data_IF_006200612791
#
_entry.id   IF_006200612791
#
_cell.length_a   1.000
_cell.length_b   1.000
_cell.length_c   1.000
_cell.angle_alpha   90.00
_cell.angle_beta   90.00
_cell.angle_gamma   90.00
#
_symmetry.space_group_name_H-M   'P 1'
#
loop_
_entity.id
_entity.type
_entity.pdbx_description
1 polymer ?
#
# COMPACT_ATOMS: atom_id res chain seq x y z
N UNK A 1 -12.19 7.17 26.25
CA UNK A 1 -12.74 5.78 26.26
C UNK A 1 -13.70 4.72 25.65
N UNK A 2 -13.43 5.17 23.86
CA UNK A 2 -13.85 4.12 23.62
C UNK A 2 -12.93 2.53 23.24
N UNK A 3 -13.40 1.56 23.61
CA UNK A 3 -13.07 0.47 23.57
C UNK A 3 -13.30 0.09 21.93
N UNK A 4 -12.06 0.19 21.21
CA UNK A 4 -11.56 -0.40 20.03
C UNK A 4 -11.11 -1.72 20.69
N UNK A 5 -12.16 -2.41 19.94
CA UNK A 5 -12.23 -3.82 20.06
C UNK A 5 -12.07 -3.83 18.53
N UNK A 6 -10.97 -4.32 18.65
CA UNK A 6 -9.74 -4.37 17.13
C UNK A 6 -11.04 -5.94 16.28
N UNK A 7 -10.98 -5.31 15.58
CA UNK A 7 -11.84 -5.77 14.12
C UNK A 7 -11.12 -7.10 13.57
N UNK A 8 -11.05 -7.97 14.60
CA UNK A 8 -10.13 -9.38 14.11
C UNK A 8 -11.13 -10.73 13.58
N UNK A 9 -10.89 -10.87 12.26
CA UNK A 9 -11.25 -11.73 11.28
C UNK A 9 -10.89 -13.27 11.69
N UNK A 10 -11.03 -14.32 11.98
CA UNK A 10 -10.49 -15.59 11.85
C UNK A 10 -11.38 -16.52 10.43
N UNK A 11 -9.95 -17.03 9.90
CA UNK A 11 -10.41 -17.76 9.21
C UNK A 11 -9.99 -19.50 9.01
N UNK A 12 -10.79 -20.41 9.43
CA UNK A 12 -10.68 -21.42 9.68
C UNK A 12 -10.34 -22.36 8.61
N UNK A 13 -9.82 -22.72 8.04
CA UNK A 13 -9.52 -23.84 7.06
C UNK A 13 -10.06 -25.16 7.44
N UNK A 14 -10.71 -26.29 7.13
CA UNK A 14 -10.92 -27.81 7.33
C UNK A 14 -10.82 -28.93 6.02
N UNK A 15 -10.28 -29.43 6.49
CA UNK A 15 -10.85 -30.75 5.25
C UNK A 15 -12.14 -31.29 4.68
N UNK A 16 -12.16 -32.07 3.99
CA UNK A 16 -13.42 -32.97 3.87
C UNK A 16 -13.78 -33.78 5.00
N UNK A 17 -12.89 -34.45 5.72
CA UNK A 17 -12.77 -34.91 6.92
C UNK A 17 -12.81 -34.71 7.87
N UNK A 18 -12.94 -33.42 7.82
CA UNK A 18 -13.01 -32.25 9.01
C UNK A 18 -12.01 -31.87 9.81
N UNK A 19 -10.93 -31.92 9.60
CA UNK A 19 -9.56 -32.01 9.74
C UNK A 19 -9.09 -30.34 9.97
N UNK A 20 -8.68 -30.14 11.09
CA UNK A 20 -7.79 -28.52 10.47
C UNK A 20 -7.11 -28.48 9.60
N UNK A 21 -7.11 -27.60 8.81
CA UNK A 21 -5.79 -27.37 7.65
C UNK A 21 -5.06 -26.33 7.95
N UNK A 22 -5.07 -25.39 9.56
CA UNK A 22 -4.64 -24.15 9.63
C UNK A 22 -5.59 -22.97 10.03
N UNK A 23 -5.05 -22.47 10.79
CA UNK A 23 -5.77 -20.84 11.62
C UNK A 23 -5.33 -19.45 10.19
N UNK A 24 -6.41 -19.07 9.87
CA UNK A 24 -5.43 -17.38 9.73
C UNK A 24 -6.19 -16.32 9.80
N UNK A 25 -5.46 -15.43 10.41
CA UNK A 25 -6.24 -14.23 11.30
C UNK A 25 -5.57 -13.55 10.28
N UNK A 26 -6.72 -12.02 10.49
CA UNK A 26 -6.13 -10.93 10.16
C UNK A 26 -6.81 -9.70 11.10
N UNK A 27 -5.88 -9.33 11.13
CA UNK A 27 -5.64 -7.91 12.75
C UNK A 27 -5.21 -6.78 11.98
N UNK A 28 -6.19 -5.96 11.41
CA UNK A 28 -6.05 -4.33 11.26
C UNK A 28 -5.73 -3.77 12.13
N UNK A 29 -4.29 -2.76 12.47
CA UNK A 29 -3.88 -2.03 13.65
C UNK A 29 -4.32 -0.58 13.26
N UNK A 30 -4.72 -0.01 12.00
CA UNK A 30 -5.18 0.97 11.44
C UNK A 30 -5.82 0.71 9.83
N UNK A 31 -6.62 2.23 9.43
CA UNK A 31 -6.84 1.95 7.91
C UNK A 31 -7.91 1.67 7.71
N UNK A 32 -9.12 0.82 8.79
CA UNK A 32 -10.54 0.46 8.84
C UNK A 32 -11.37 1.59 9.35
N UNK A 33 -12.36 2.56 8.62
CA UNK A 33 -13.39 2.91 9.24
C UNK A 33 -12.20 4.53 8.86
N UNK A 34 -11.18 4.38 8.96
CA UNK A 34 -10.39 5.99 8.67
C UNK A 34 -9.72 6.51 7.43
N UNK A 35 -9.08 7.03 7.51
CA UNK A 35 -7.89 7.10 6.56
C UNK A 35 -6.98 7.23 7.08
N UNK A 36 -5.76 6.76 6.27
CA UNK A 36 -3.91 6.63 7.04
C UNK A 36 -4.14 5.54 7.68
N UNK A 37 -2.50 5.39 8.65
CA UNK A 37 -2.41 4.58 9.56
C UNK A 37 -2.80 3.13 8.87
N UNK A 38 -2.46 2.73 7.69
CA UNK A 38 -2.48 1.46 7.13
C UNK A 38 -1.98 0.27 7.80
N UNK A 39 -1.89 -0.09 8.41
CA UNK A 39 -1.23 -1.47 8.82
C UNK A 39 -2.50 -2.90 9.90
N UNK A 40 -1.81 -4.07 8.45
CA UNK A 40 -2.86 -5.06 8.80
C UNK A 40 -1.89 -5.77 9.15
N UNK A 41 -1.80 -7.11 10.11
CA UNK A 41 -1.55 -7.90 9.96
C UNK A 41 -2.16 -9.02 9.48
N UNK A 42 -1.32 -10.26 8.85
CA UNK A 42 -1.78 -11.63 8.43
C UNK A 42 -0.76 -12.74 9.01
N UNK A 43 -1.61 -13.35 9.72
CA UNK A 43 -1.30 -14.20 10.77
C UNK A 43 -1.71 -15.76 10.24
N UNK A 44 -0.56 -16.56 9.77
CA UNK A 44 -1.11 -17.85 9.46
C UNK A 44 -0.10 -19.05 10.50
N UNK A 45 -0.98 -19.24 11.54
CA UNK A 45 -0.83 -20.17 12.85
C UNK A 45 0.29 -19.12 13.33
N UNK A 46 1.52 -19.47 13.62
CA UNK A 46 2.65 -18.91 14.38
C UNK A 46 3.36 -17.83 13.81
N UNK A 47 3.05 -17.72 12.16
CA UNK A 47 3.88 -16.69 11.25
C UNK A 47 2.77 -15.65 11.09
N UNK A 48 3.79 -14.15 11.23
CA UNK A 48 3.03 -13.10 10.92
C UNK A 48 4.07 -11.91 10.08
N UNK A 49 3.01 -11.81 8.79
CA UNK A 49 3.19 -10.64 7.71
C UNK A 49 2.63 -9.90 8.17
N UNK A 50 3.40 -8.45 8.18
CA UNK A 50 2.65 -7.40 8.20
C UNK A 50 2.47 -6.55 6.82
N UNK A 51 1.32 -6.09 6.70
CA UNK A 51 0.91 -5.00 5.01
C UNK A 51 0.77 -3.58 5.56
N UNK A 52 1.70 -3.33 4.74
CA UNK A 52 2.13 -1.49 5.35
C UNK A 52 2.34 -1.40 6.62
N UNK A 53 2.68 -0.13 6.87
CA UNK A 53 3.63 0.95 7.88
C UNK A 53 2.90 2.36 7.64
N UNK A 54 1.80 2.84 7.83
CA UNK A 54 1.43 3.64 7.80
C UNK A 54 1.20 4.55 8.46
N UNK A 55 1.07 6.30 8.41
CA UNK A 55 0.97 7.36 9.54
C UNK A 55 -0.06 7.44 8.80
N UNK A 56 -1.04 8.65 9.75
CA UNK A 56 -1.72 9.09 9.72
C UNK A 56 -1.64 10.96 10.00
N UNK A 57 -1.65 11.89 9.69
CA UNK A 57 -1.77 13.61 10.05
C UNK A 57 -2.89 13.57 11.34
N UNK A 58 -2.23 14.63 12.28
CA UNK A 58 -3.20 15.08 13.08
C UNK A 58 -4.44 15.37 13.12
N UNK A 59 -5.49 15.42 13.14
CA UNK A 59 -6.58 16.28 13.73
C UNK A 59 -6.27 17.57 13.67
N UNK A 60 -7.12 18.64 13.90
CA UNK A 60 -6.90 20.35 14.11
C UNK A 60 -7.01 20.24 15.77
N UNK A 61 -7.34 19.59 16.25
CA UNK A 61 -8.00 19.22 17.73
C UNK A 61 -6.96 18.69 18.51
N UNK A 62 -5.46 18.24 17.67
CA UNK A 62 -4.65 17.60 18.16
C UNK A 62 -3.25 18.62 18.70
N UNK A 63 -2.66 19.36 19.49
CA UNK A 63 -2.16 20.50 19.31
C UNK A 63 -0.90 20.05 19.77
N UNK A 64 0.22 20.17 19.02
CA UNK A 64 1.89 19.77 19.36
C UNK A 64 1.68 18.20 19.45
N UNK A 65 1.14 17.32 17.88
CA UNK A 65 1.37 16.36 17.57
C UNK A 65 1.75 16.22 15.94
N UNK A 66 2.85 16.04 15.53
CA UNK A 66 3.21 16.19 14.24
C UNK A 66 2.68 14.90 13.31
N UNK A 67 2.58 13.76 13.89
CA UNK A 67 2.17 12.43 13.24
C UNK A 67 1.37 11.63 13.99
N UNK A 68 0.37 10.82 13.51
CA UNK A 68 -0.29 9.39 14.26
C UNK A 68 -0.12 8.70 13.70
N UNK A 69 0.76 7.36 14.26
CA UNK A 69 0.91 5.72 14.28
C UNK A 69 -0.05 4.83 14.34
N UNK A 70 -0.31 3.80 13.94
CA UNK A 70 -0.43 2.66 14.40
C UNK A 70 0.00 2.22 15.88
N UNK A 71 -0.67 1.31 16.50
CA UNK A 71 -0.51 0.92 17.96
C UNK A 71 0.59 -0.41 17.70
N UNK A 72 1.69 -0.64 17.77
CA UNK A 72 2.47 -1.48 17.23
C UNK A 72 2.69 -2.70 18.69
N UNK A 73 1.98 -2.53 19.49
CA UNK A 73 2.13 -3.46 20.70
C UNK A 73 2.56 -4.96 20.09
N UNK A 74 0.96 -5.50 19.74
CA UNK A 74 1.28 -6.47 19.11
C UNK A 74 2.22 -7.18 18.25
N UNK A 75 2.75 -6.54 17.08
CA UNK A 75 3.62 -6.66 16.46
C UNK A 75 5.11 -6.70 17.22
N UNK A 76 5.49 -5.99 17.92
CA UNK A 76 6.51 -5.89 19.18
C UNK A 76 6.65 -6.91 20.41
N UNK A 77 5.76 -7.02 21.13
CA UNK A 77 5.43 -8.29 21.55
C UNK A 77 5.50 -9.94 20.70
N UNK A 78 5.44 -10.03 19.58
CA UNK A 78 5.36 -11.17 19.20
C UNK A 78 6.53 -10.94 18.09
N UNK A 79 7.66 -10.01 18.00
CA UNK A 79 8.41 -9.77 17.07
C UNK A 79 9.37 -10.96 16.57
N UNK A 80 9.14 -12.30 17.03
CA UNK A 80 9.99 -13.21 16.67
C UNK A 80 9.29 -14.33 15.87
N UNK A 81 7.57 -13.90 15.74
CA UNK A 81 6.88 -14.70 14.74
C UNK A 81 7.06 -14.00 13.74
N UNK A 82 7.63 -12.67 13.34
CA UNK A 82 7.05 -11.73 12.67
C UNK A 82 8.04 -12.00 11.59
N UNK A 83 7.39 -12.57 10.40
CA UNK A 83 8.35 -13.16 9.13
C UNK A 83 8.84 -11.85 8.08
N UNK A 84 8.06 -10.86 7.68
CA UNK A 84 8.18 -9.96 6.73
C UNK A 84 7.39 -8.76 6.93
N UNK A 85 7.81 -7.67 6.53
CA UNK A 85 7.01 -6.41 6.42
C UNK A 85 6.24 -6.25 4.73
N UNK A 86 5.40 -6.22 3.88
CA UNK A 86 5.05 -5.95 2.73
C UNK A 86 4.56 -5.24 2.67
N UNK A 87 4.69 -4.15 1.26
CA UNK A 87 4.22 -2.99 1.57
C UNK A 87 3.97 -2.75 0.16
N UNK A 88 2.55 -2.22 -0.15
CA UNK A 88 1.86 -2.38 -1.49
C UNK A 88 1.98 -0.47 -1.99
N UNK A 89 2.25 0.07 -1.54
CA UNK A 89 2.79 1.53 -2.34
C UNK A 89 3.58 2.14 -1.58
N UNK A 90 3.94 3.36 -1.82
CA UNK A 90 5.13 4.21 -0.94
C UNK A 90 4.53 5.82 -0.55
N UNK A 91 2.82 5.77 -0.46
CA UNK A 91 2.27 7.10 -0.01
C UNK A 91 2.86 6.64 1.37
N UNK A 92 2.50 8.35 2.16
CA UNK A 92 3.09 8.04 3.73
C UNK A 92 1.89 7.43 4.62
N UNK A 93 0.79 7.26 4.40
CA UNK A 93 -0.35 6.39 4.77
C UNK A 93 0.06 5.08 4.86
N UNK A 94 0.93 4.47 4.21
CA UNK A 94 1.55 3.23 3.76
C UNK A 94 2.75 2.75 4.38
N UNK A 95 3.58 3.76 4.09
CA UNK A 95 5.07 3.75 4.46
C UNK A 95 5.79 4.93 5.59
N UNK A 96 4.77 5.28 6.05
CA UNK A 96 5.20 6.86 6.86
C UNK A 96 6.17 6.36 8.58
N UNK A 97 5.16 5.22 9.07
CA UNK A 97 5.42 4.82 10.16
C UNK A 97 6.60 3.34 10.68
N UNK A 98 6.80 2.98 8.80
CA UNK A 98 7.88 1.92 8.75
C UNK A 98 9.47 2.20 9.86
N UNK A 99 9.92 3.56 9.47
CA UNK A 99 11.20 3.46 10.27
C UNK A 99 10.85 3.61 12.07
N UNK A 100 9.76 3.62 12.15
CA UNK A 100 9.39 3.30 13.87
C UNK A 100 9.62 1.75 14.17
N UNK A 101 9.10 1.43 13.29
CA UNK A 101 8.00 -0.37 13.46
C UNK A 101 9.85 -1.05 13.31
N UNK A 102 10.28 -1.08 12.32
CA UNK A 102 11.94 -1.01 11.79
C UNK A 102 13.27 -1.17 13.09
N UNK A 103 12.74 -0.12 14.08
CA UNK A 103 13.71 0.09 15.31
C UNK A 103 13.42 -1.20 16.06
N UNK A 104 12.24 -1.45 16.28
CA UNK A 104 11.38 -2.41 17.29
C UNK A 104 11.75 -3.82 16.94
N UNK A 105 11.90 -4.31 15.39
CA UNK A 105 11.57 -5.30 14.95
C UNK A 105 12.80 -5.44 14.04
N UNK A 106 13.08 -6.72 13.20
CA UNK A 106 14.40 -7.26 12.48
C UNK A 106 13.57 -8.44 11.54
N UNK A 107 13.16 -7.70 10.34
CA UNK A 107 12.78 -8.81 9.44
C UNK A 107 12.99 -7.83 7.91
N UNK A 108 12.88 -8.90 6.84
CA UNK A 108 12.83 -8.55 5.51
C UNK A 108 11.70 -7.70 5.38
N UNK A 109 11.86 -6.58 4.49
CA UNK A 109 10.49 -5.34 4.00
C UNK A 109 10.72 -5.79 2.66
N UNK A 110 9.87 -6.36 2.03
CA UNK A 110 9.27 -6.34 0.52
C UNK A 110 8.77 -5.15 -0.21
N UNK A 111 9.13 -4.26 -0.88
CA UNK A 111 8.54 -3.49 -1.44
C UNK A 111 9.01 -3.14 -3.07
N UNK A 112 8.33 -2.19 -3.99
CA UNK A 112 8.59 -2.20 -5.58
C UNK A 112 9.97 -1.50 -5.51
N UNK A 113 10.44 -1.07 -6.50
CA UNK A 113 11.68 -0.56 -6.68
C UNK A 113 11.60 1.29 -6.33
N UNK A 114 10.47 1.52 -6.67
CA UNK A 114 10.45 2.97 -6.36
C UNK A 114 10.10 3.30 -4.86
N UNK A 115 9.61 2.67 -4.19
CA UNK A 115 8.94 2.29 -2.92
C UNK A 115 10.17 1.74 -2.14
N UNK A 116 11.00 1.49 -2.58
CA UNK A 116 12.37 0.99 -1.66
C UNK A 116 13.32 2.29 -1.75
N UNK A 117 13.11 2.80 -3.04
CA UNK A 117 13.86 4.49 -2.85
C UNK A 117 13.24 5.32 -1.92
N UNK A 118 12.15 5.02 -1.80
CA UNK A 118 11.52 6.39 -0.96
C UNK A 118 11.86 5.65 0.01
N UNK A 119 11.32 4.31 0.68
CA UNK A 119 11.53 4.06 2.27
C UNK A 119 13.47 4.10 2.83
N UNK A 120 14.43 4.19 1.75
CA UNK A 120 15.62 4.30 2.00
C UNK A 120 15.94 5.65 2.24
N UNK A 121 15.12 6.79 1.68
CA UNK A 121 15.52 8.23 2.45
C UNK A 121 14.96 8.52 3.47
N UNK A 122 13.62 7.54 3.84
CA UNK A 122 13.03 7.56 5.58
C UNK A 122 13.98 6.88 6.21
N UNK A 123 14.30 5.76 6.22
CA UNK A 123 15.87 4.84 6.97
C UNK A 123 16.88 5.85 6.88
N UNK A 124 17.46 6.33 6.36
CA UNK A 124 18.12 7.19 6.15
C UNK A 124 17.81 8.46 7.35
N UNK A 125 17.10 9.31 7.55
CA UNK A 125 16.80 10.09 8.45
C UNK A 125 16.74 9.71 9.91
N UNK A 126 15.87 8.09 10.07
CA UNK A 126 15.57 7.55 11.21
C UNK A 126 16.83 6.97 11.55
N UNK A 127 18.04 7.20 11.14
CA UNK A 127 19.05 6.03 11.28
C UNK A 127 18.73 4.44 11.41
N UNK A 128 17.98 4.10 10.87
CA UNK A 128 18.04 2.55 10.51
C UNK A 128 18.57 2.12 9.28
N UNK A 129 18.75 0.91 9.42
CA UNK A 129 19.84 0.20 8.15
C UNK A 129 18.85 -0.30 7.19
N UNK A 130 18.96 -0.13 5.83
CA UNK A 130 18.21 -0.29 4.83
C UNK A 130 18.63 -1.89 4.18
N UNK A 131 19.83 -2.30 5.10
CA UNK A 131 19.45 -3.95 4.70
C UNK A 131 18.52 -5.08 4.72
N UNK A 132 17.46 -4.59 5.41
CA UNK A 132 16.20 -5.20 5.05
C UNK A 132 15.68 -5.74 4.16
N UNK A 133 15.60 -4.56 2.90
CA UNK A 133 15.28 -4.84 1.80
C UNK A 133 15.46 -5.41 0.98
N UNK A 134 13.71 -6.02 0.11
CA UNK A 134 14.27 -6.53 -0.63
C UNK A 134 12.86 -5.72 -1.81
N UNK A 135 14.09 -5.89 -2.99
CA UNK A 135 13.01 -5.49 -4.39
C UNK A 135 12.65 -6.54 -5.12
N UNK A 136 11.13 -6.45 -4.66
CA UNK A 136 10.01 -7.05 -5.78
C UNK A 136 9.57 -6.20 -6.85
N UNK A 137 8.91 -7.32 -7.87
CA UNK A 137 8.34 -6.46 -9.39
C UNK A 137 6.65 -6.68 -8.99
N UNK A 138 5.68 -6.31 -9.89
CA UNK A 138 4.51 -6.56 -9.80
C UNK A 138 4.45 -8.02 -10.50
N UNK A 139 3.71 -8.61 -10.86
CA UNK A 139 3.84 -10.34 -11.02
C UNK A 139 4.66 -11.15 -10.53
N UNK A 140 5.69 -10.74 -9.57
CA UNK A 140 6.55 -11.35 -8.75
C UNK A 140 5.63 -11.78 -7.80
N UNK A 141 6.01 -13.53 -7.20
CA UNK A 141 5.47 -14.57 -5.99
C UNK A 141 6.98 -14.84 -4.94
N UNK A 142 6.72 -14.32 -3.93
CA UNK A 142 7.87 -14.64 -2.82
C UNK A 142 7.26 -15.65 -1.73
N UNK A 143 8.13 -17.02 -1.72
CA UNK A 143 7.54 -17.67 -0.28
C UNK A 143 7.55 -16.85 1.44
N UNK A 144 6.94 -16.74 2.00
CA UNK A 144 7.10 -16.15 3.47
C UNK A 144 6.74 -17.17 4.26
N UNK A 145 7.72 -17.60 5.04
CA UNK A 145 7.23 -18.94 5.61
C UNK A 145 6.67 -20.15 5.16
N UNK A 146 5.02 -20.07 5.41
CA UNK A 146 4.35 -21.45 4.84
C UNK A 146 3.04 -20.27 4.00
N UNK A 147 3.52 -19.26 3.85
CA UNK A 147 2.46 -18.24 3.11
C UNK A 147 3.23 -17.96 1.68
N UNK A 148 2.72 -18.28 0.24
CA UNK A 148 3.20 -17.49 -0.29
C UNK A 148 2.26 -16.17 -0.87
N UNK A 149 3.28 -15.10 -1.62
CA UNK A 149 2.90 -13.43 -1.19
C UNK A 149 2.83 -13.81 -2.80
N UNK A 150 2.19 -12.75 -3.28
CA UNK A 150 2.44 -12.36 -4.36
C UNK A 150 2.14 -10.90 -4.87
N UNK A 151 2.17 -10.39 -5.79
CA UNK A 151 1.88 -8.84 -6.20
C UNK A 151 1.69 -8.65 -7.75
N UNK A 152 -0.01 -7.69 -7.67
CA UNK A 152 -0.15 -7.31 -8.59
C UNK A 152 -0.14 -6.04 -9.17
N UNK A 153 0.04 -5.97 -10.43
CA UNK A 153 -0.26 -4.41 -10.96
C UNK A 153 -1.55 -4.06 -10.53
N UNK A 154 -1.16 -2.88 -9.70
CA UNK A 154 -2.42 -1.85 -9.86
C UNK A 154 -2.13 -0.35 -10.15
N UNK A 155 -2.82 0.56 -10.32
CA UNK A 155 -3.29 1.76 -11.16
C UNK A 155 -3.68 2.53 -9.67
N UNK A 156 -2.54 3.64 -9.55
CA UNK A 156 -3.06 4.48 -8.14
C UNK A 156 -1.89 5.79 -8.83
N UNK A 157 -2.15 6.88 -7.83
CA UNK A 157 -1.31 8.53 -8.10
C UNK A 157 0.02 8.39 -7.76
N UNK A 158 0.38 7.10 -7.52
CA UNK A 158 1.70 6.72 -7.62
C UNK A 158 2.46 5.34 -8.51
N UNK A 159 2.92 5.52 -9.05
CA UNK A 159 3.93 4.43 -9.95
C UNK A 159 3.99 3.18 -8.98
N UNK A 160 4.35 2.19 -9.69
CA UNK A 160 4.61 1.09 -8.61
C UNK A 160 3.76 0.38 -7.64
N UNK A 161 2.59 0.79 -7.51
CA UNK A 161 1.53 0.23 -6.83
C UNK A 161 0.74 -1.02 -6.83
N UNK A 162 1.02 -1.71 -6.10
CA UNK A 162 0.86 -3.44 -5.97
C UNK A 162 -0.50 -3.73 -5.11
N UNK A 163 -1.65 -4.45 -5.53
CA UNK A 163 -2.37 -5.28 -4.69
C UNK A 163 -1.55 -6.65 -4.27
N UNK A 164 -1.57 -7.45 -3.16
CA UNK A 164 -0.70 -8.25 -2.65
C UNK A 164 -1.68 -8.88 -2.11
N UNK A 165 -1.44 -10.55 -2.43
CA UNK A 165 -2.34 -11.81 -2.17
C UNK A 165 -1.33 -12.59 -1.35
N UNK A 166 -1.81 -13.31 -0.36
CA UNK A 166 -1.69 -14.43 0.56
C UNK A 166 -2.00 -15.30 0.50
N UNK A 167 -1.33 -16.73 -0.36
CA UNK A 167 -1.89 -17.90 -0.92
C UNK A 167 -1.13 -18.34 0.18
N UNK A 168 -2.18 -19.78 1.01
CA UNK A 168 -1.95 -20.38 2.01
C UNK A 168 -2.65 -21.86 1.59
N UNK A 169 -1.99 -22.62 2.80
CA UNK A 169 -2.99 -23.56 2.82
C UNK A 169 -4.53 -24.14 2.58
N UNK A 170 -4.94 -23.09 3.31
CA UNK A 170 -6.42 -23.06 3.35
C UNK A 170 -7.34 -22.46 2.72
N UNK A 171 -6.54 -21.42 1.64
CA UNK A 171 -6.89 -20.41 0.91
C UNK A 171 -6.59 -19.51 0.36
N UNK A 172 -6.70 -18.38 -0.46
CA UNK A 172 -6.45 -17.48 -0.96
C UNK A 172 -6.85 -16.01 -0.24
N UNK A 173 -6.28 -15.13 0.35
CA UNK A 173 -6.71 -13.65 1.08
C UNK A 173 -6.05 -12.76 0.08
N UNK A 174 -6.88 -11.58 -0.80
CA UNK A 174 -6.59 -10.57 -1.36
C UNK A 174 -6.82 -9.16 -0.82
N UNK A 175 -5.95 -8.45 -0.98
CA UNK A 175 -5.89 -6.75 -0.65
C UNK A 175 -5.34 -5.96 -1.94
N UNK A 176 -5.94 -5.15 -2.25
CA UNK A 176 -6.20 -4.37 -3.15
C UNK A 176 -5.19 -3.26 -3.79
N UNK A 177 -4.57 -2.78 -1.72
CA UNK A 177 -3.55 -1.33 -1.45
C UNK A 177 -4.55 -0.83 -2.14
N UNK A 178 -4.37 0.57 -2.55
CA UNK A 178 -4.97 1.39 -3.07
C UNK A 178 -5.04 1.64 -4.35
N UNK A 179 -5.98 1.87 -5.22
CA UNK A 179 -6.06 1.51 -6.80
C UNK A 179 -7.23 2.56 -7.09
N UNK A 180 -7.02 3.06 -8.59
CA UNK A 180 -8.41 3.13 -9.44
C UNK A 180 -8.65 1.98 -10.50
N UNK A 181 -9.31 2.20 -10.95
CA UNK A 181 -9.29 1.68 -12.58
C UNK A 181 -9.03 2.47 -13.83
N UNK A 182 -7.79 2.76 -14.16
CA UNK A 182 -7.40 3.74 -15.67
C UNK A 182 -7.05 2.41 -16.56
N UNK A 183 -7.70 3.26 -17.69
CA UNK A 183 -7.61 2.85 -18.84
C UNK A 183 -6.65 3.31 -20.11
N UNK A 184 -6.36 4.29 -19.79
CA UNK A 184 -5.25 5.06 -19.98
C UNK A 184 -4.03 6.07 -18.93
N UNK A 185 -3.55 4.92 -18.30
CA UNK A 185 -2.79 5.95 -17.38
C UNK A 185 -1.02 6.23 -17.69
N UNK A 186 -0.94 7.39 -16.93
CA UNK A 186 0.26 8.14 -17.65
C UNK A 186 1.63 7.15 -17.98
N UNK A 187 1.47 6.52 -17.32
CA UNK A 187 2.94 5.54 -17.44
C UNK A 187 2.77 4.33 -18.61
N UNK A 188 1.68 4.01 -18.81
CA UNK A 188 1.38 3.02 -19.84
C UNK A 188 1.47 1.43 -19.19
N UNK A 189 1.26 1.50 -17.70
CA UNK A 189 1.02 -0.06 -17.52
C UNK A 189 -0.51 0.08 -16.70
N UNK A 190 -1.25 -0.70 -17.38
CA UNK A 190 -2.06 -1.11 -16.79
C UNK A 190 -2.68 -2.02 -15.67
N UNK A 191 -3.58 -2.23 -14.84
CA UNK A 191 -4.10 -2.74 -13.90
C UNK A 191 -3.99 -4.35 -14.17
N UNK A 192 -3.47 -5.00 -13.57
CA UNK A 192 -3.62 -6.79 -14.29
C UNK A 192 -4.77 -7.41 -14.07
N UNK A 193 -5.85 -6.92 -14.66
CA UNK A 193 -7.06 -7.48 -14.17
C UNK A 193 -7.29 -9.11 -14.78
N UNK A 194 -6.23 -9.68 -15.36
CA UNK A 194 -6.43 -11.38 -15.72
C UNK A 194 -5.57 -11.97 -14.26
N UNK A 195 -4.85 -11.28 -13.96
CA UNK A 195 -4.66 -12.39 -12.07
C UNK A 195 -5.72 -11.99 -11.14
N UNK A 196 -6.53 -10.76 -11.29
CA UNK A 196 -7.49 -10.44 -10.85
C UNK A 196 -8.39 -11.94 -11.03
N UNK A 197 -8.32 -12.17 -12.35
CA UNK A 197 -10.01 -13.05 -12.65
C UNK A 197 -9.29 -14.14 -12.21
N UNK A 198 -8.17 -14.70 -12.47
CA UNK A 198 -7.72 -15.99 -12.58
C UNK A 198 -7.58 -16.43 -10.99
N UNK A 199 -7.15 -15.41 -9.95
CA UNK A 199 -7.68 -15.79 -7.99
C UNK A 199 -9.33 -15.38 -8.36
N UNK A 200 -9.83 -15.01 -8.37
CA UNK A 200 -11.27 -15.11 -8.48
C UNK A 200 -12.38 -16.46 -8.66
N UNK A 201 -11.17 -17.20 -10.11
CA UNK A 201 -11.71 -18.29 -10.53
C UNK A 201 -11.14 -19.50 -9.56
N UNK A 202 -10.18 -19.17 -9.24
CA UNK A 202 -9.65 -20.10 -8.13
C UNK A 202 -10.64 -20.25 -6.51
N UNK A 203 -10.89 -19.24 -6.14
CA UNK A 203 -11.69 -18.28 -5.12
C UNK A 203 -10.88 -17.75 -4.07
N UNK A 204 -11.12 -17.26 -3.32
CA UNK A 204 -10.66 -16.07 -2.59
C UNK A 204 -11.85 -16.31 -1.32
N UNK A 205 -10.88 -16.41 -0.39
CA UNK A 205 -11.54 -16.56 1.08
C UNK A 205 -12.12 -15.21 1.34
N UNK A 206 -11.02 -14.24 1.31
CA UNK A 206 -11.23 -12.91 1.91
C UNK A 206 -11.19 -12.01 0.64
N UNK A 207 -11.31 -10.89 0.58
CA UNK A 207 -11.50 -9.54 -0.50
C UNK A 207 -10.99 -7.87 0.59
N UNK A 208 -10.18 -7.60 0.39
CA UNK A 208 -10.04 -6.29 1.30
C UNK A 208 -9.49 -5.44 0.13
N UNK A 209 -10.87 -4.43 -0.09
CA UNK A 209 -10.82 -3.47 -0.89
C UNK A 209 -11.10 -2.11 -0.62
N UNK A 210 -9.88 -1.19 -1.32
CA UNK A 210 -10.16 0.07 -1.09
C UNK A 210 -11.66 0.28 -1.50
N UNK A 211 -12.05 1.38 0.12
CA UNK A 211 -13.34 1.43 -0.48
C UNK A 211 -13.31 3.12 -0.15
N UNK A 212 -12.25 3.86 -0.53
CA UNK A 212 -12.25 5.44 -0.62
C UNK A 212 -13.13 5.91 -1.73
N UNK A 213 -13.95 6.86 -1.57
CA UNK A 213 -15.31 7.38 -2.41
C UNK A 213 -16.24 6.73 -2.52
N UNK A 214 -16.44 5.42 -2.12
CA UNK A 214 -17.32 4.12 -2.55
C UNK A 214 -18.87 4.95 -2.06
N UNK A 215 -19.22 6.07 -1.26
CA UNK A 215 -20.26 6.84 -1.18
C UNK A 215 -20.52 7.45 -2.38
N UNK A 216 -19.48 7.78 -3.02
CA UNK A 216 -19.15 9.30 -4.55
C UNK A 216 -20.29 7.99 -5.85
N UNK A 217 -21.63 8.68 -6.32
CA UNK A 217 -21.54 8.28 -7.71
C UNK A 217 -20.37 8.55 -8.59
N UNK A 218 -20.62 7.68 -9.69
CA UNK A 218 -19.44 8.19 -11.05
C UNK A 218 -18.76 6.99 -10.94
N UNK A 219 -17.88 7.83 -11.74
CA UNK A 219 -16.48 7.16 -11.86
C UNK A 219 -15.20 8.67 -11.51
N UNK A 220 -13.95 8.00 -11.59
CA UNK A 220 -12.68 8.72 -11.57
C UNK A 220 -11.89 8.56 -13.06
N UNK A 221 -12.08 9.88 -13.40
CA UNK A 221 -11.44 9.87 -14.71
C UNK A 221 -9.99 9.32 -14.44
N UNK A 222 -9.59 9.18 -15.98
CA UNK A 222 -7.57 9.01 -16.03
C UNK A 222 -6.90 10.26 -16.13
N UNK A 223 -5.62 10.03 -14.71
CA UNK A 223 -5.18 11.45 -14.79
C UNK A 223 -4.14 11.52 -16.00
N UNK A 224 -4.24 10.95 -17.16
CA UNK A 224 -3.83 11.37 -18.38
C UNK A 224 -4.76 12.84 -18.77
N UNK A 225 -6.25 12.44 -18.38
CA UNK A 225 -6.82 13.59 -18.66
C UNK A 225 -6.63 15.24 -18.02
N UNK A 226 -5.48 15.10 -17.19
CA UNK A 226 -5.06 16.61 -16.71
C UNK A 226 -3.91 16.87 -17.30
N UNK A 227 -3.11 16.24 -17.97
CA UNK A 227 -1.83 16.64 -18.61
C UNK A 227 -2.03 17.81 -20.11
N UNK A 228 -3.44 17.81 -20.79
CA UNK A 228 -4.09 18.82 -21.75
C UNK A 228 -4.21 20.18 -21.02
N UNK A 229 -4.61 19.95 -20.03
CA UNK A 229 -4.85 21.41 -19.33
C UNK A 229 -3.81 21.82 -18.22
N UNK A 230 -2.95 20.74 -17.81
CA UNK A 230 -1.28 21.77 -17.21
C UNK A 230 -0.97 21.92 -18.85
N UNK A 231 -0.75 21.47 -19.95
CA UNK A 231 0.03 21.86 -21.31
C UNK A 231 -0.46 22.93 -21.34
N UNK A 232 -2.36 23.43 -21.41
CA UNK A 232 -2.53 24.60 -22.11
C UNK A 232 -2.15 25.78 -21.22
N UNK A 233 -2.21 25.32 -19.39
CA UNK A 233 -2.10 26.66 -18.54
C UNK A 233 -0.48 26.86 -18.83
N UNK A 234 0.17 25.69 -18.81
CA UNK A 234 1.68 26.52 -19.04
C UNK A 234 2.02 27.14 -20.33
N UNK A 235 1.32 26.66 -21.29
CA UNK A 235 1.55 27.36 -23.01
C UNK A 235 1.18 29.20 -22.56
N UNK A 236 -0.12 28.99 -22.23
CA UNK A 236 -1.09 30.57 -22.35
C UNK A 236 -0.27 31.56 -21.34
N UNK A 237 0.27 30.73 -20.04
CA UNK A 237 1.01 31.77 -19.25
C UNK A 237 1.85 32.42 -19.87
N UNK A 238 2.09 34.02 -19.46
CA UNK A 238 2.82 35.02 -20.05
C UNK A 238 3.98 35.46 -18.67
N UNK A 239 3.95 34.93 -17.60
CA UNK A 239 4.43 34.57 -16.38
C UNK A 239 5.01 33.74 -16.01
N UNK A 240 5.07 33.65 -14.04
CA UNK A 240 5.68 32.83 -13.44
C UNK A 240 4.59 31.60 -13.36
N UNK A 241 4.65 30.06 -14.04
CA UNK A 241 3.35 29.24 -13.47
C UNK A 241 3.87 28.66 -11.91
N UNK A 242 3.09 28.13 -11.29
CA UNK A 242 3.05 27.97 -10.02
C UNK A 242 1.75 26.54 -9.91
N UNK A 243 2.51 25.72 -9.58
CA UNK A 243 1.71 24.28 -9.09
C UNK A 243 1.44 23.37 -7.86
N UNK A 244 0.33 23.69 -7.78
CA UNK A 244 -0.15 23.07 -6.36
C UNK A 244 -0.56 21.66 -6.37
N UNK A 245 0.12 20.65 -6.00
CA UNK A 245 -0.31 19.28 -5.88
C UNK A 245 0.29 19.01 -4.52
N UNK A 246 -0.22 17.52 -4.45
CA UNK A 246 0.64 16.54 -3.09
C UNK A 246 2.05 16.16 -3.55
N UNK A 247 2.73 16.27 -3.16
CA UNK A 247 4.59 15.25 -3.28
C UNK A 247 4.54 13.74 -4.00
N UNK A 248 2.94 13.43 -3.45
CA UNK A 248 3.09 11.98 -3.59
C UNK A 248 2.80 11.32 -5.31
N UNK A 249 2.02 12.77 -5.65
CA UNK A 249 1.58 12.51 -7.12
C UNK A 249 2.68 12.65 -8.14
N UNK A 250 3.30 11.52 -8.29
CA UNK A 250 4.55 11.94 -9.22
C UNK A 250 4.25 11.99 -10.26
N UNK A 251 3.15 11.09 -10.73
CA UNK A 251 2.72 11.38 -12.35
C UNK A 251 2.37 12.68 -12.80
N UNK A 252 1.55 13.70 -11.54
CA UNK A 252 1.15 15.07 -11.72
C UNK A 252 2.22 16.06 -11.90
N UNK A 253 3.43 15.48 -10.97
CA UNK A 253 4.56 16.22 -11.37
C UNK A 253 5.36 16.04 -12.59
N UNK A 254 5.46 14.86 -13.36
CA UNK A 254 5.94 14.57 -14.36
C UNK A 254 5.32 14.98 -15.21
N UNK A 255 3.83 15.34 -15.82
CA UNK A 255 3.09 16.03 -16.39
C UNK A 255 3.66 17.59 -16.58
N UNK A 256 3.25 18.20 -15.36
CA UNK A 256 4.19 19.35 -15.51
C UNK A 256 5.81 19.54 -16.15
N UNK A 257 6.33 19.02 -15.76
CA UNK A 257 7.74 18.78 -16.14
C UNK A 257 7.73 18.76 -17.64
N UNK A 258 6.68 17.95 -18.30
CA UNK A 258 6.89 17.87 -19.92
C UNK A 258 6.51 18.95 -20.06
N UNK A 259 5.75 19.86 -19.78
CA UNK A 259 5.04 20.75 -20.11
C UNK A 259 5.85 21.92 -20.20
N UNK A 260 6.51 22.27 -18.87
CA UNK A 260 7.54 23.15 -19.11
C UNK A 260 8.53 22.79 -20.03
N UNK A 261 9.39 21.52 -20.50
CA UNK A 261 10.37 21.55 -21.32
C UNK A 261 9.71 21.78 -22.72
N UNK A 262 8.24 21.25 -22.85
CA UNK A 262 7.82 21.40 -24.33
C UNK A 262 7.17 23.01 -24.62
N UNK A 263 7.44 23.81 -23.08
CA UNK A 263 7.27 25.55 -23.92
C UNK A 263 8.45 26.28 -23.27
N UNK A 264 9.55 25.52 -23.47
CA UNK A 264 11.15 25.91 -22.70
C UNK A 264 10.84 27.06 -21.58
N UNK A 265 10.21 26.28 -20.45
CA UNK A 265 10.14 27.04 -19.08
C UNK A 265 11.25 26.57 -18.66
N UNK A 266 11.49 27.57 -17.53
CA UNK A 266 12.62 26.63 -16.67
C UNK A 266 11.42 26.19 -14.85
#
# INVERSE_FOLDING_TARGET
>A
NRNHQEAQVELVGRTPNGANKGKFQIIPLGGLGEIGKNMTIFQYEDEIIVLDSGLAFPSEDMLGVDIVIPDMSYIIENKDRVKAVVITHGHEDHIGSLAYLMKEINCPVYATNLVCGLIEGKFKEHKVSPKCLRTIAAGDEVQIGQVKVGFIQTNHSIPDSCAVYFDTPIGTVLHTGDFKIDQTPVDGRLMDMHKFAELGNKGVLALMSDSTNVEKPGTTGSESSVGPAIKQAVGEAKGRVVLATFASNVSRIQQAIDAAVMFNRK
#
